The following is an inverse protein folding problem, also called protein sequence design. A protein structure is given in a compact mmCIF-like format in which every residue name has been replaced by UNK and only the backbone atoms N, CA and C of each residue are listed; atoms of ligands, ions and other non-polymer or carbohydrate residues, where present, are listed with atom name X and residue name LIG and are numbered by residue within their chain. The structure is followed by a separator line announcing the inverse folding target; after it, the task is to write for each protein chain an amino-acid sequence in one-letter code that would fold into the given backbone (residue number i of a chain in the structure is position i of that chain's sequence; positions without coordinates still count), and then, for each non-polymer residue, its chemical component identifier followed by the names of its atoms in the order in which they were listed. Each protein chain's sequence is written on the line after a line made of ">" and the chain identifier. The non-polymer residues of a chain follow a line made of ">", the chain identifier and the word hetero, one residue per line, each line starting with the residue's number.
data_IF_474837715785
#
_entry.id   IF_474837715785
#
_cell.length_a   1.000
_cell.length_b   1.000
_cell.length_c   1.000
_cell.angle_alpha   90.00
_cell.angle_beta   90.00
_cell.angle_gamma   90.00
#
_symmetry.space_group_name_H-M   'P 1'
#
loop_
_entity.id
_entity.type
_entity.pdbx_description
1 polymer ?
#
# COMPACT_ATOMS: atom_id res chain seq x y z
N UNK A 1 -12.69 1.42 25.25
CA UNK A 1 -13.83 2.28 24.50
C UNK A 1 -13.44 2.65 23.88
N UNK A 2 -13.89 2.29 21.91
CA UNK A 2 -12.92 3.38 21.53
C UNK A 2 -14.67 3.90 20.75
N UNK A 3 -14.49 5.61 20.26
CA UNK A 3 -15.36 6.14 20.14
C UNK A 3 -15.84 6.05 18.18
N UNK A 4 -16.44 5.65 17.61
CA UNK A 4 -16.45 5.76 16.56
C UNK A 4 -17.09 7.66 16.49
N UNK A 5 -16.54 8.34 16.06
CA UNK A 5 -16.61 9.64 14.80
C UNK A 5 -17.58 9.18 13.74
N UNK A 6 -19.28 9.02 13.94
CA UNK A 6 -20.22 9.15 12.94
C UNK A 6 -20.30 10.97 12.73
N UNK A 7 -19.85 11.32 11.13
CA UNK A 7 -19.83 12.29 10.96
C UNK A 7 -21.59 12.64 10.25
N UNK A 8 -22.24 13.84 10.45
CA UNK A 8 -23.62 13.71 9.38
C UNK A 8 -23.18 13.89 7.74
N UNK A 9 -24.17 13.70 7.42
CA UNK A 9 -24.23 13.62 6.19
C UNK A 9 -23.85 14.98 4.53
N UNK A 10 -23.50 15.09 4.72
CA UNK A 10 -22.80 16.06 3.22
C UNK A 10 -24.07 16.68 2.48
N UNK A 11 -24.20 17.48 2.77
CA UNK A 11 -25.95 18.34 2.25
C UNK A 11 -24.95 19.60 0.64
N UNK A 12 -25.87 19.92 -0.19
CA UNK A 12 -26.36 20.82 -0.84
C UNK A 12 -24.72 20.20 -2.15
N UNK A 13 -24.50 22.05 -2.55
CA UNK A 13 -23.19 21.68 -3.14
C UNK A 13 -22.09 20.85 -2.83
N UNK A 14 -21.83 20.50 -1.80
CA UNK A 14 -20.70 19.54 -1.27
C UNK A 14 -21.17 17.85 -0.98
N UNK A 15 -22.68 17.64 -1.30
CA UNK A 15 -21.91 16.69 -1.50
C UNK A 15 -22.49 16.45 -2.91
N UNK A 16 -22.58 17.23 -3.70
CA UNK A 16 -22.65 17.12 -5.10
C UNK A 16 -20.60 16.98 -6.00
N UNK A 17 -19.84 17.80 -5.29
CA UNK A 17 -18.66 17.62 -5.23
C UNK A 17 -18.20 16.46 -5.05
N UNK A 18 -18.61 15.58 -4.02
CA UNK A 18 -18.08 14.52 -3.18
C UNK A 18 -18.54 13.42 -4.53
N UNK A 19 -19.76 13.48 -4.83
CA UNK A 19 -20.14 12.37 -6.16
C UNK A 19 -19.94 12.74 -6.95
N UNK A 20 -19.55 13.53 -7.67
CA UNK A 20 -18.50 13.46 -8.98
C UNK A 20 -16.98 13.18 -8.60
N UNK A 21 -16.31 13.33 -7.71
CA UNK A 21 -15.01 13.10 -7.11
C UNK A 21 -15.12 11.46 -6.89
N UNK A 22 -16.10 10.72 -6.24
CA UNK A 22 -16.33 9.54 -6.31
C UNK A 22 -16.55 8.49 -7.47
N UNK A 23 -16.67 9.46 -9.09
CA UNK A 23 -16.74 8.63 -9.62
C UNK A 23 -15.63 8.71 -10.48
N UNK A 24 -15.51 10.20 -10.73
CA UNK A 24 -13.81 10.36 -11.45
C UNK A 24 -12.94 9.62 -10.78
N UNK A 25 -12.94 9.01 -9.00
CA UNK A 25 -11.92 8.01 -8.65
C UNK A 25 -12.37 6.80 -8.81
N UNK A 26 -13.73 6.18 -9.12
CA UNK A 26 -14.15 4.87 -9.78
C UNK A 26 -13.59 4.34 -11.30
N UNK A 27 -13.71 5.83 -12.18
CA UNK A 27 -13.11 5.18 -13.08
C UNK A 27 -11.63 5.63 -13.78
N UNK A 28 -11.16 6.32 -12.42
CA UNK A 28 -9.31 5.85 -12.27
C UNK A 28 -9.37 4.72 -11.41
N UNK A 29 -9.62 4.43 -10.66
CA UNK A 29 -9.75 2.75 -10.05
C UNK A 29 -9.88 1.60 -11.71
N UNK A 30 -10.70 1.76 -12.24
CA UNK A 30 -11.07 0.61 -13.64
C UNK A 30 -10.01 0.97 -14.17
N UNK A 31 -9.28 1.94 -14.49
CA UNK A 31 -8.22 2.31 -15.68
C UNK A 31 -6.89 1.42 -15.40
N UNK A 32 -6.84 2.34 -14.20
CA UNK A 32 -5.47 1.42 -13.78
C UNK A 32 -5.17 0.06 -13.00
N UNK A 33 -6.48 -0.93 -12.51
CA UNK A 33 -6.98 -1.83 -12.60
C UNK A 33 -6.61 -2.80 -14.08
N UNK A 34 -7.61 -2.44 -14.49
CA UNK A 34 -6.54 -2.77 -15.94
C UNK A 34 -5.51 -2.84 -16.84
N UNK A 35 -5.05 -1.60 -16.13
CA UNK A 35 -3.32 -1.24 -16.86
C UNK A 35 -2.39 -2.33 -15.88
N UNK A 36 -2.89 -2.64 -15.18
CA UNK A 36 -2.01 -3.95 -13.97
C UNK A 36 -2.31 -4.67 -14.01
N UNK A 37 -3.75 -5.29 -14.63
CA UNK A 37 -3.76 -6.86 -14.88
C UNK A 37 -2.77 -7.04 -16.37
N UNK A 38 -2.85 -6.02 -17.34
CA UNK A 38 -1.66 -6.01 -18.45
C UNK A 38 -0.11 -5.81 -17.99
N UNK A 39 -0.11 -5.05 -17.01
CA UNK A 39 1.79 -6.00 -17.14
C UNK A 39 1.71 -6.82 -16.23
N UNK A 40 1.17 -7.71 -15.31
CA UNK A 40 1.19 -8.92 -14.64
C UNK A 40 0.83 -10.02 -16.24
N UNK A 41 0.20 -9.90 -16.77
CA UNK A 41 -0.21 -10.78 -18.18
C UNK A 41 1.42 -10.41 -18.87
N UNK A 42 1.61 -9.92 -18.86
CA UNK A 42 3.17 -9.36 -19.94
C UNK A 42 3.92 -9.55 -18.77
N UNK A 43 3.72 -10.18 -17.64
CA UNK A 43 4.85 -10.39 -17.22
C UNK A 43 6.58 -9.44 -16.89
N UNK A 44 5.72 -7.73 -17.16
CA UNK A 44 6.40 -6.88 -17.02
C UNK A 44 6.16 -6.59 -15.21
N UNK A 45 5.20 -7.35 -14.50
CA UNK A 45 5.30 -7.03 -13.55
C UNK A 45 4.71 -7.93 -12.29
N UNK A 46 5.54 -8.20 -11.61
CA UNK A 46 4.79 -9.75 -10.70
C UNK A 46 3.86 -9.02 -9.46
N UNK A 47 2.76 -9.95 -9.52
CA UNK A 47 1.82 -9.88 -8.29
C UNK A 47 2.83 -10.48 -6.63
N UNK A 48 2.61 -9.52 -5.99
CA UNK A 48 3.59 -10.09 -4.64
C UNK A 48 2.03 -9.27 -3.51
N UNK A 49 1.87 -10.39 -2.91
CA UNK A 49 0.60 -10.44 -1.63
C UNK A 49 1.43 -10.86 -0.39
N UNK A 50 0.22 -10.91 0.41
CA UNK A 50 0.32 -11.35 1.74
C UNK A 50 0.45 -13.21 1.75
N UNK A 51 0.37 -13.32 0.72
CA UNK A 51 0.21 -15.05 0.41
C UNK A 51 1.88 -15.57 -0.51
N UNK A 52 2.33 -14.69 -0.83
CA UNK A 52 3.85 -14.55 -1.51
C UNK A 52 5.09 -14.01 -0.65
N UNK A 53 4.48 -13.30 0.38
CA UNK A 53 5.72 -13.14 1.65
C UNK A 53 5.58 -13.38 2.83
N UNK A 54 6.76 -14.21 3.04
CA UNK A 54 5.91 -14.34 4.71
C UNK A 54 7.00 -13.75 5.94
N UNK A 55 7.01 -13.83 7.22
CA UNK A 55 7.98 -12.70 7.83
C UNK A 55 9.23 -13.90 7.35
N UNK A 56 10.60 -12.66 7.78
CA UNK A 56 11.89 -13.46 7.67
C UNK A 56 12.41 -13.56 6.27
N UNK A 57 11.42 -13.32 5.48
CA UNK A 57 11.41 -12.98 3.88
C UNK A 57 12.87 -11.69 3.71
N UNK A 58 13.32 -11.68 3.07
CA UNK A 58 14.56 -10.70 2.18
C UNK A 58 13.74 -10.30 1.07
N UNK A 59 13.49 -9.01 0.95
CA UNK A 59 13.30 -8.17 0.10
C UNK A 59 13.61 -6.98 -0.34
N UNK A 60 14.19 -6.85 -1.98
CA UNK A 60 14.97 -5.95 -2.46
C UNK A 60 14.15 -4.68 -2.55
N UNK A 61 14.74 -3.88 -1.84
CA UNK A 61 13.76 -2.14 -2.23
C UNK A 61 14.89 -0.96 -2.97
N UNK A 62 14.97 0.05 -3.56
CA UNK A 62 16.39 0.63 -4.27
C UNK A 62 17.47 0.25 -3.59
N UNK A 63 17.58 -1.13 -4.39
CA UNK A 63 19.05 -1.86 -4.53
C UNK A 63 19.59 -2.48 -3.47
N UNK A 64 18.79 -2.49 -2.17
CA UNK A 64 19.33 -3.08 -1.04
C UNK A 64 18.35 -4.22 -0.51
N UNK A 65 18.70 -4.98 0.19
CA UNK A 65 17.75 -6.22 0.74
C UNK A 65 17.74 -6.13 2.09
N UNK A 66 16.36 -5.88 2.79
CA UNK A 66 15.95 -5.66 4.19
C UNK A 66 15.10 -7.28 4.57
N UNK A 67 15.35 -7.48 5.72
CA UNK A 67 14.50 -8.45 6.31
C UNK A 67 12.96 -8.11 6.53
N UNK A 68 11.90 -8.80 6.47
CA UNK A 68 10.58 -8.83 6.74
C UNK A 68 10.20 -9.17 8.56
N UNK A 69 10.01 -8.00 8.84
CA UNK A 69 9.51 -8.20 10.50
C UNK A 69 7.63 -8.49 10.27
N UNK A 70 6.99 -7.47 9.54
CA UNK A 70 5.52 -7.91 9.85
C UNK A 70 4.92 -8.06 8.75
N UNK A 71 4.08 -8.88 7.71
CA UNK A 71 3.91 -8.68 6.61
C UNK A 71 1.91 -7.92 7.24
N UNK A 72 1.58 -6.83 6.41
CA UNK A 72 0.25 -6.16 6.03
C UNK A 72 -0.50 -6.78 4.81
N UNK A 73 -1.68 -6.42 4.91
CA UNK A 73 -2.97 -7.21 3.56
C UNK A 73 -1.94 -6.01 2.46
N UNK A 74 -1.86 -4.79 2.75
CA UNK A 74 -1.15 -3.78 1.88
C UNK A 74 0.20 -3.49 1.81
N UNK A 75 0.69 -3.94 2.86
CA UNK A 75 2.46 -3.44 3.25
C UNK A 75 2.79 -4.37 4.00
N UNK A 76 4.16 -4.18 4.13
CA UNK A 76 5.49 -4.56 4.60
C UNK A 76 6.00 -3.55 5.72
N UNK A 77 6.73 -4.21 6.70
CA UNK A 77 7.65 -3.51 7.73
C UNK A 77 8.47 -4.71 7.80
N UNK A 78 9.63 -3.49 7.68
CA UNK A 78 10.98 -4.21 7.10
C UNK A 78 12.16 -3.41 8.25
N UNK A 79 13.25 -4.65 8.60
CA UNK A 79 14.17 -4.44 9.13
C UNK A 79 15.20 -3.25 8.37
N UNK A 80 15.58 -1.87 9.50
CA UNK A 80 16.41 -1.08 9.14
C UNK A 80 17.46 -0.95 9.60
N UNK A 81 17.57 -1.74 10.71
CA UNK A 81 18.81 -1.72 11.81
C UNK A 81 20.23 -1.76 10.99
N UNK A 82 20.81 -2.50 9.92
CA UNK A 82 21.48 -2.64 9.06
C UNK A 82 21.79 -2.06 8.18
N UNK A 83 20.91 -1.14 8.09
CA UNK A 83 21.15 0.25 7.16
C UNK A 83 21.98 1.37 8.24
N UNK A 84 21.22 1.51 9.23
CA UNK A 84 21.93 2.35 10.34
C UNK A 84 22.82 1.86 11.70
N UNK A 85 24.04 1.01 11.20
CA UNK A 85 24.60 1.23 12.16
C UNK A 85 24.99 2.11 12.90
N UNK A 86 24.13 2.62 13.65
CA UNK A 86 24.78 4.04 14.53
C UNK A 86 26.28 3.28 15.31
N UNK A 87 27.39 4.33 15.05
CA UNK A 87 28.49 3.96 15.72
C UNK A 87 28.50 3.43 17.23
N UNK A 88 29.07 1.97 17.94
CA UNK A 88 28.78 1.78 19.01
C UNK A 88 29.29 2.87 19.86
N UNK A 89 28.87 3.46 20.86
CA UNK A 89 28.99 4.14 21.38
C UNK A 89 29.96 3.32 22.58
N UNK A 90 31.05 3.61 23.03
CA UNK A 90 32.06 2.78 23.59
C UNK A 90 31.21 3.58 24.98
#
# INVERSE_FOLDING_TARGET
>A
MCQQRSSSAATGGRRDTLTARMAERADQLDYWTKVREQQISEGAATNYGPDTIAKDDKIKTRGTWYLVVRVNKKTVSVDVSDMYQAPTRC
#
